data_IF_523784081337
#
_entry.id   IF_523784081337
#
_cell.length_a   1.000
_cell.length_b   1.000
_cell.length_c   1.000
_cell.angle_alpha   90.00
_cell.angle_beta   90.00
_cell.angle_gamma   90.00
#
_symmetry.space_group_name_H-M   'P 1'
#
loop_
_entity.id
_entity.type
_entity.pdbx_description
1 polymer ?
#
# COMPACT_ATOMS: atom_id res chain seq x y z
N UNK A 1 51.15 -3.52 11.82
CA UNK A 1 49.99 -3.26 10.91
C UNK A 1 50.18 -2.96 9.03
N UNK A 2 48.93 -4.38 9.05
CA UNK A 2 49.36 -4.32 7.51
C UNK A 2 47.76 -3.58 7.16
N UNK A 3 48.21 -2.77 6.06
CA UNK A 3 47.69 -1.73 4.75
C UNK A 3 46.60 -2.04 3.98
N UNK A 4 45.11 -2.40 4.54
CA UNK A 4 43.85 -2.88 3.62
C UNK A 4 44.00 -2.11 2.52
N UNK A 5 44.33 -3.05 1.50
CA UNK A 5 44.37 -2.50 -0.08
C UNK A 5 42.75 -2.31 -0.77
N UNK A 6 42.53 -0.80 -0.31
CA UNK A 6 40.75 -0.64 -1.01
C UNK A 6 41.08 -1.34 -2.80
N UNK A 7 40.14 -2.62 -3.04
CA UNK A 7 40.33 -2.81 -4.64
C UNK A 7 38.90 -2.02 -5.00
N UNK A 8 38.88 -1.27 -5.98
CA UNK A 8 37.45 -0.49 -6.35
C UNK A 8 37.04 -1.32 -7.83
N UNK A 9 35.58 -2.18 -7.89
CA UNK A 9 35.52 -3.00 -8.39
C UNK A 9 34.90 -2.02 -9.57
N UNK A 10 35.05 -1.66 -10.36
CA UNK A 10 34.33 -0.88 -11.66
C UNK A 10 33.60 -1.78 -12.43
N UNK A 11 31.93 -1.35 -12.32
CA UNK A 11 31.07 -2.66 -13.06
C UNK A 11 30.99 -1.14 -14.18
N UNK A 12 31.32 -2.05 -15.51
CA UNK A 12 30.75 -1.52 -17.21
C UNK A 12 29.71 -2.21 -17.41
N UNK A 13 28.62 -1.37 -17.49
CA UNK A 13 27.28 -1.57 -17.91
C UNK A 13 26.90 -1.35 -19.24
N UNK A 14 26.70 -2.51 -20.56
CA UNK A 14 27.01 -2.09 -21.54
C UNK A 14 25.41 -1.78 -22.00
N UNK A 15 24.82 -0.65 -22.18
CA UNK A 15 23.35 -0.55 -22.39
C UNK A 15 23.26 -1.18 -24.01
N UNK A 16 22.66 -2.21 -24.37
CA UNK A 16 22.03 -2.01 -26.00
C UNK A 16 20.55 -1.66 -25.70
N UNK A 17 20.52 -1.08 -26.64
CA UNK A 17 18.89 -0.51 -26.61
C UNK A 17 17.86 -1.49 -26.84
N UNK A 18 17.58 -1.95 -25.74
CA UNK A 18 16.03 -2.86 -25.16
C UNK A 18 15.49 -2.02 -24.04
N UNK A 19 14.58 -1.60 -24.25
CA UNK A 19 13.29 -0.97 -23.55
C UNK A 19 13.32 -1.85 -22.66
N UNK A 20 13.47 -2.15 -21.33
CA UNK A 20 13.79 -2.95 -19.44
C UNK A 20 12.60 -1.89 -19.31
N UNK A 21 11.19 -1.96 -19.44
CA UNK A 21 10.27 -1.77 -18.27
C UNK A 21 10.90 -2.31 -17.01
N UNK A 22 12.14 -1.89 -16.15
CA UNK A 22 12.28 -1.97 -14.56
C UNK A 22 10.87 -0.80 -14.33
N UNK A 23 10.11 -1.28 -13.62
CA UNK A 23 8.70 -1.10 -13.10
C UNK A 23 10.01 -1.13 -11.82
N UNK A 24 10.52 0.01 -11.47
CA UNK A 24 10.98 0.21 -10.19
C UNK A 24 10.08 0.95 -9.44
N UNK A 25 9.29 0.13 -8.16
CA UNK A 25 8.29 1.02 -7.60
C UNK A 25 9.39 2.56 -7.54
N UNK A 26 8.58 3.18 -8.11
CA UNK A 26 8.82 4.69 -7.80
C UNK A 26 8.83 4.90 -6.53
N UNK A 27 9.82 5.41 -5.68
CA UNK A 27 9.69 5.88 -4.51
C UNK A 27 8.31 6.88 -4.88
N UNK A 28 7.02 6.13 -4.60
CA UNK A 28 6.30 6.52 -4.48
C UNK A 28 5.55 7.79 -3.38
N UNK A 29 5.77 9.03 -2.95
CA UNK A 29 6.12 9.94 -2.10
C UNK A 29 6.20 8.98 -0.51
N UNK A 30 6.67 9.01 0.31
CA UNK A 30 6.99 8.13 1.72
C UNK A 30 6.11 7.87 2.42
N UNK A 31 3.98 8.35 2.26
CA UNK A 31 3.52 7.85 2.38
C UNK A 31 2.75 6.79 2.15
N UNK A 32 2.49 6.76 0.81
CA UNK A 32 1.86 5.27 0.13
C UNK A 32 2.06 4.45 -0.55
N UNK A 33 1.88 3.38 -0.30
CA UNK A 33 2.28 2.08 -0.35
C UNK A 33 0.70 1.14 -1.05
N UNK A 34 1.72 0.30 -1.98
CA UNK A 34 0.84 -1.09 -2.93
C UNK A 34 0.43 -2.01 -1.86
N UNK A 35 -0.74 -1.82 -1.47
CA UNK A 35 -1.49 -2.59 -0.51
C UNK A 35 -1.74 -4.35 -1.36
N UNK A 36 -2.26 -4.09 -2.89
CA UNK A 36 -2.70 -4.96 -3.63
C UNK A 36 -3.14 -4.75 -4.69
N UNK A 37 -3.71 -5.42 -5.69
CA UNK A 37 -4.03 -5.35 -7.06
C UNK A 37 -5.66 -5.80 -7.02
N UNK A 38 -6.57 -4.51 -8.03
CA UNK A 38 -8.21 -5.01 -7.96
C UNK A 38 -8.17 -6.17 -8.71
N UNK A 39 -9.54 -6.46 -9.19
CA UNK A 39 -9.80 -7.55 -10.10
C UNK A 39 -9.21 -7.32 -11.67
N UNK A 40 -8.74 -6.24 -11.57
CA UNK A 40 -8.64 -5.57 -13.27
C UNK A 40 -6.66 -5.31 -12.99
N UNK A 41 -6.11 -5.89 -12.38
CA UNK A 41 -4.45 -6.22 -12.18
C UNK A 41 -4.27 -4.00 -12.22
N UNK A 42 -5.11 -3.33 -11.46
CA UNK A 42 -4.92 -1.90 -10.99
C UNK A 42 -4.64 -1.93 -9.85
N UNK A 43 -3.35 -1.28 -9.64
CA UNK A 43 -2.72 -1.15 -8.18
C UNK A 43 -3.59 -0.56 -6.93
N UNK A 44 -3.99 -0.79 -5.98
CA UNK A 44 -4.72 0.08 -4.60
C UNK A 44 -3.20 0.35 -3.67
N UNK A 45 -3.64 1.17 -3.32
CA UNK A 45 -2.95 2.43 -2.99
C UNK A 45 -3.29 2.32 -1.24
N UNK A 46 -2.58 2.72 -0.14
CA UNK A 46 -3.22 3.18 0.88
C UNK A 46 -1.88 3.74 1.71
N UNK A 47 -2.32 5.36 2.23
CA UNK A 47 -1.34 6.11 3.19
C UNK A 47 -1.29 5.53 4.63
N UNK A 48 0.05 5.46 4.77
CA UNK A 48 0.19 4.82 6.24
C UNK A 48 0.18 5.70 7.53
N UNK A 49 0.47 7.13 6.67
CA UNK A 49 0.40 8.03 7.73
C UNK A 49 -1.01 8.63 8.03
N UNK A 50 -1.46 8.44 7.35
CA UNK A 50 -3.05 9.09 7.33
C UNK A 50 -4.16 7.82 8.26
N UNK A 51 -3.05 6.35 8.68
CA UNK A 51 -4.07 5.60 9.16
C UNK A 51 -4.23 6.30 11.34
N UNK A 52 -5.28 6.57 11.19
CA UNK A 52 -5.70 6.55 12.69
C UNK A 52 -6.55 5.93 13.14
N UNK A 53 -6.46 5.20 14.75
CA UNK A 53 -7.17 4.04 15.42
C UNK A 53 -7.78 4.82 16.77
N UNK A 54 -8.91 4.40 16.99
CA UNK A 54 -9.85 4.57 17.87
C UNK A 54 -10.97 3.22 18.25
N UNK A 55 -10.38 2.89 19.68
CA UNK A 55 -11.15 1.48 19.90
C UNK A 55 -10.50 -0.21 19.08
N UNK A 56 -11.77 -0.26 18.78
CA UNK A 56 -11.34 -1.46 17.57
C UNK A 56 -11.25 -0.51 16.12
N UNK A 57 -12.08 0.68 15.90
CA UNK A 57 -11.86 1.69 14.43
C UNK A 57 -10.85 1.52 13.63
N UNK A 58 -10.19 1.45 12.71
CA UNK A 58 -9.32 2.16 11.78
C UNK A 58 -10.23 2.80 10.77
N UNK A 59 -9.37 3.71 10.10
CA UNK A 59 -9.11 4.51 9.25
C UNK A 59 -7.62 4.99 8.75
N UNK A 60 -7.84 5.13 6.98
CA UNK A 60 -6.88 5.12 6.11
C UNK A 60 -7.26 5.90 4.73
N UNK A 61 -6.52 6.21 4.28
CA UNK A 61 -6.68 7.54 3.05
C UNK A 61 -6.04 5.80 2.28
N UNK A 62 -6.85 5.88 1.23
CA UNK A 62 -6.71 4.51 0.05
C UNK A 62 -7.19 5.25 -1.38
N UNK A 63 -6.09 4.56 -1.90
CA UNK A 63 -6.69 5.30 -3.45
C UNK A 63 -6.93 4.03 -4.67
N UNK A 64 -7.81 3.95 -5.05
CA UNK A 64 -8.28 3.18 -6.44
C UNK A 64 -8.47 3.77 -7.47
N UNK A 65 -8.04 3.35 -8.59
CA UNK A 65 -7.85 3.80 -9.56
C UNK A 65 -9.33 4.40 -10.32
N UNK A 66 -10.29 3.49 -10.40
CA UNK A 66 -11.77 3.85 -10.43
C UNK A 66 -12.00 4.95 -9.46
N UNK A 67 -12.24 5.03 -8.50
CA UNK A 67 -12.52 5.95 -7.10
C UNK A 67 -12.01 7.17 -7.24
N UNK A 68 -10.69 7.01 -7.45
CA UNK A 68 -9.77 7.27 -6.83
C UNK A 68 -9.35 8.04 -5.16
N UNK A 69 -9.14 9.11 -4.48
CA UNK A 69 -8.61 9.10 -2.91
C UNK A 69 -9.93 8.96 -2.85
N UNK A 70 -10.25 7.60 -1.57
CA UNK A 70 -11.05 7.41 -0.51
C UNK A 70 -10.88 7.63 0.60
N UNK A 71 -11.54 7.51 1.89
CA UNK A 71 -11.36 6.86 3.12
C UNK A 71 -12.20 5.90 3.23
N UNK A 72 -10.95 4.84 3.88
CA UNK A 72 -11.24 3.40 3.81
C UNK A 72 -11.59 3.59 5.50
N UNK A 73 -12.70 3.12 6.06
CA UNK A 73 -12.98 2.70 7.57
C UNK A 73 -13.13 1.34 8.17
N UNK A 74 -12.82 0.85 8.55
CA UNK A 74 -12.77 -0.43 9.39
C UNK A 74 -12.99 -0.71 10.69
N UNK A 75 -13.94 -1.46 11.00
CA UNK A 75 -13.85 -2.20 12.68
C UNK A 75 -13.39 -3.37 12.62
N UNK A 76 -12.06 -3.25 12.90
CA UNK A 76 -11.03 -5.14 13.54
C UNK A 76 -11.86 -5.94 13.88
N UNK A 77 -12.95 -5.62 14.90
CA UNK A 77 -13.40 -6.90 15.20
C UNK A 77 -14.41 -7.54 14.72
N UNK A 78 -14.89 -6.71 13.88
CA UNK A 78 -16.68 -7.11 13.17
C UNK A 78 -16.30 -7.82 11.63
N UNK A 79 -14.79 -7.10 11.14
CA UNK A 79 -14.52 -7.07 9.92
C UNK A 79 -15.53 -6.08 8.81
N UNK A 80 -16.26 -5.37 9.15
CA UNK A 80 -17.34 -4.26 8.85
C UNK A 80 -16.81 -3.27 8.58
N UNK A 81 -16.77 -2.75 6.95
CA UNK A 81 -15.55 -1.55 6.15
C UNK A 81 -17.10 -0.54 5.75
N UNK A 82 -16.49 0.85 5.96
CA UNK A 82 -17.23 1.29 5.01
C UNK A 82 -15.97 2.23 3.81
N UNK A 83 -16.18 2.71 2.92
CA UNK A 83 -15.56 3.35 1.83
C UNK A 83 -16.11 4.68 1.34
N UNK A 84 -15.92 5.85 1.70
CA UNK A 84 -16.60 7.05 1.74
C UNK A 84 -15.33 7.54 0.68
N UNK A 85 -15.90 7.82 -0.23
CA UNK A 85 -15.51 9.17 -1.64
C UNK A 85 -16.27 10.13 -1.93
N UNK A 86 -15.59 10.43 -2.93
CA UNK A 86 -16.11 11.81 -3.17
C UNK A 86 -17.60 11.64 -3.58
N UNK A 87 -18.17 10.22 -4.28
CA UNK A 87 -18.70 9.50 -5.31
C UNK A 87 -20.02 9.11 -4.12
N UNK A 88 -19.47 8.95 -2.81
CA UNK A 88 -20.43 8.29 -1.85
C UNK A 88 -19.99 7.66 -0.78
N UNK A 89 -20.62 7.06 0.31
CA UNK A 89 -20.28 5.86 1.22
C UNK A 89 -20.65 4.38 0.50
N UNK A 90 -20.01 3.74 0.70
CA UNK A 90 -20.30 2.42 0.25
C UNK A 90 -19.57 1.42 1.14
N UNK A 91 -20.91 0.28 1.83
CA UNK A 91 -20.61 -0.55 2.82
C UNK A 91 -20.22 -1.83 2.64
N UNK A 92 -19.17 -2.18 3.21
CA UNK A 92 -19.13 -4.30 3.07
C UNK A 92 -18.59 -5.07 4.24
N UNK A 93 -18.57 -6.08 3.82
CA UNK A 93 -17.93 -7.05 4.60
C UNK A 93 -16.07 -7.26 4.48
N UNK A 94 -15.50 -7.27 4.43
CA UNK A 94 -14.06 -7.42 4.98
C UNK A 94 -13.37 -9.01 4.86
N UNK A 95 -13.86 -9.57 3.41
CA UNK A 95 -13.54 -11.01 3.27
C UNK A 95 -11.98 -11.57 2.99
N UNK A 96 -11.49 -12.32 3.54
CA UNK A 96 -10.46 -12.82 3.02
C UNK A 96 -9.70 -13.11 1.54
N UNK A 97 -8.79 -12.07 1.46
CA UNK A 97 -8.55 -12.18 -0.02
C UNK A 97 -9.09 -11.60 -0.92
N UNK A 98 -10.12 -11.18 -0.65
CA UNK A 98 -10.54 -9.50 -1.39
C UNK A 98 -9.68 -8.44 -1.02
N UNK A 99 -9.51 -6.97 -1.76
CA UNK A 99 -8.89 -5.98 -1.77
C UNK A 99 -9.27 -5.55 -0.10
N UNK A 100 -10.76 -5.70 0.32
CA UNK A 100 -11.10 -4.67 1.21
C UNK A 100 -10.22 -5.74 2.16
N UNK A 101 -10.24 -7.39 2.57
CA UNK A 101 -9.62 -8.19 3.34
C UNK A 101 -8.25 -7.41 3.67
N UNK A 102 -7.33 -7.46 2.60
CA UNK A 102 -6.67 -7.24 2.79
C UNK A 102 -5.90 -5.49 3.30
N UNK A 103 -6.50 -4.89 3.08
CA UNK A 103 -6.63 -3.53 3.64
C UNK A 103 -7.09 -3.68 5.10
N UNK A 104 -7.68 -4.57 5.15
CA UNK A 104 -8.31 -4.67 6.53
C UNK A 104 -7.04 -5.80 7.44
N UNK A 105 -6.56 -6.61 6.98
CA UNK A 105 -5.31 -6.92 7.32
C UNK A 105 -4.29 -5.86 7.59
N UNK A 106 -3.77 -5.46 6.79
CA UNK A 106 -3.06 -4.18 7.31
C UNK A 106 -2.81 -3.08 8.14
N UNK A 107 -4.31 -3.09 7.96
CA UNK A 107 -4.64 -1.90 9.40
C UNK A 107 -5.14 -2.56 10.60
N UNK A 108 -5.55 -3.15 10.49
CA UNK A 108 -6.18 -4.26 11.88
C UNK A 108 -4.96 -4.88 12.60
N UNK A 109 -3.84 -5.55 11.89
CA UNK A 109 -2.79 -6.03 12.21
C UNK A 109 -1.71 -5.11 12.50
N UNK A 110 -1.27 -4.23 11.69
CA UNK A 110 0.32 -3.36 12.19
C UNK A 110 -0.59 -2.14 12.89
N UNK A 111 -1.65 -1.96 13.16
CA UNK A 111 -1.89 -0.78 13.92
C UNK A 111 -2.45 -1.00 15.21
N UNK A 112 -2.82 -2.84 15.50
CA UNK A 112 -3.26 -2.71 16.74
C UNK A 112 -2.82 -2.12 18.20
N UNK A 113 -2.33 -1.63 18.07
CA UNK A 113 -1.36 -0.99 19.54
C UNK A 113 -0.97 0.60 19.31
N UNK A 114 -1.08 1.26 18.42
CA UNK A 114 -0.86 1.94 18.63
C UNK A 114 -1.79 3.69 19.20
#
# INVERSE_FOLDING_TARGET
MKRLSKQYIYLSVLATTGVIFLGFPLKVKAEWYVVGYDRYDYAVYMNDESVVAKGEIRRAEVRFEDTGRALFVINCETNSYYIQSNTGRREGYAEPGTIAGLLADEMCYKYRRK
#
